data_IF_640543078231
#
_entry.id   IF_640543078231
#
_cell.length_a   1.000
_cell.length_b   1.000
_cell.length_c   1.000
_cell.angle_alpha   90.00
_cell.angle_beta   90.00
_cell.angle_gamma   90.00
#
_symmetry.space_group_name_H-M   'P 1'
#
loop_
_entity.id
_entity.type
_entity.pdbx_description
1 polymer ?
#
# COMPACT_ATOMS: atom_id res chain seq x y z
N UNK A 1 14.20 0.74 9.87
CA UNK A 1 13.14 0.13 10.19
C UNK A 1 12.20 -0.73 8.95
N UNK A 2 12.53 -2.02 9.68
CA UNK A 2 11.96 -3.04 8.24
C UNK A 2 10.65 -3.23 8.64
N UNK A 3 9.73 -2.52 7.37
CA UNK A 3 8.18 -2.79 7.20
C UNK A 3 7.51 -3.93 6.81
N UNK A 4 7.04 -4.80 8.06
CA UNK A 4 6.05 -5.87 8.13
C UNK A 4 4.56 -5.87 7.80
N UNK A 5 3.99 -7.44 6.89
CA UNK A 5 2.85 -7.34 6.51
C UNK A 5 1.94 -7.12 7.58
N UNK A 6 2.49 -7.50 8.56
CA UNK A 6 1.52 -7.52 9.94
C UNK A 6 1.25 -6.54 10.45
N UNK A 7 2.43 -5.58 10.97
CA UNK A 7 2.04 -4.05 10.90
C UNK A 7 1.36 -3.42 9.71
N UNK A 8 1.49 -3.88 8.30
CA UNK A 8 0.65 -2.94 7.60
C UNK A 8 -0.50 -3.34 7.90
N UNK A 9 -1.07 -4.67 8.23
CA UNK A 9 -2.60 -5.20 8.40
C UNK A 9 -3.28 -4.35 9.38
N UNK A 10 -2.11 -4.80 11.00
CA UNK A 10 -2.65 -3.87 12.20
C UNK A 10 -3.00 -2.48 12.02
N UNK A 11 -1.77 -1.67 11.53
CA UNK A 11 -2.09 0.24 11.28
C UNK A 11 -3.23 0.57 11.46
N UNK A 12 -3.53 1.78 11.43
CA UNK A 12 -4.33 2.30 11.35
C UNK A 12 -4.79 2.96 9.33
N UNK A 13 -5.52 3.30 8.41
CA UNK A 13 -5.50 3.52 7.36
C UNK A 13 -4.20 4.73 7.23
N UNK A 14 -4.82 5.43 8.05
CA UNK A 14 -3.69 6.96 8.00
C UNK A 14 -1.94 6.38 8.20
N UNK A 15 -1.78 5.56 9.05
CA UNK A 15 -0.35 5.47 9.11
C UNK A 15 0.10 4.38 8.32
N UNK A 16 -0.71 3.35 7.91
CA UNK A 16 -0.47 2.27 6.99
C UNK A 16 -0.29 3.34 5.88
N UNK A 17 -0.75 4.63 5.09
CA UNK A 17 -0.04 5.85 3.62
C UNK A 17 0.67 6.12 4.33
N UNK A 18 0.79 6.16 5.46
CA UNK A 18 2.37 7.11 5.78
C UNK A 18 3.65 5.88 6.25
N UNK A 19 3.07 4.98 6.08
CA UNK A 19 4.32 3.87 6.10
C UNK A 19 4.79 3.36 4.74
N UNK A 20 3.84 3.87 3.70
CA UNK A 20 4.34 3.34 1.81
C UNK A 20 4.64 5.06 1.63
N UNK A 21 4.13 5.86 2.13
CA UNK A 21 4.46 7.50 1.87
C UNK A 21 5.91 7.75 2.01
N UNK A 22 6.96 6.96 2.75
CA UNK A 22 8.19 7.19 2.79
C UNK A 22 8.69 5.85 1.38
N UNK A 23 8.11 5.24 1.02
CA UNK A 23 8.79 4.41 -0.23
C UNK A 23 8.26 5.04 -1.68
N UNK A 24 6.99 5.84 -1.71
CA UNK A 24 6.92 6.66 -2.76
C UNK A 24 6.44 7.93 -2.51
N UNK A 25 7.59 8.74 -2.97
CA UNK A 25 7.30 9.94 -2.85
C UNK A 25 6.46 10.45 -4.45
N UNK A 26 5.04 10.78 -4.12
CA UNK A 26 4.31 11.72 -5.04
C UNK A 26 3.21 10.89 -5.33
N UNK A 27 2.95 9.50 -4.35
CA UNK A 27 1.36 8.57 -5.24
C UNK A 27 0.88 8.34 -3.80
N UNK A 28 0.15 9.20 -2.95
CA UNK A 28 -0.69 9.15 -1.46
C UNK A 28 -1.97 8.13 -1.91
N UNK A 29 -2.54 8.68 -3.40
CA UNK A 29 -3.61 7.97 -3.73
C UNK A 29 -3.39 6.37 -4.05
N UNK A 30 -2.29 5.86 -4.86
CA UNK A 30 -2.03 4.40 -4.81
C UNK A 30 -2.08 3.83 -3.62
N UNK A 31 -1.19 4.57 -3.17
CA UNK A 31 -1.53 3.89 -1.40
C UNK A 31 -2.36 3.41 -0.84
N UNK A 32 -3.50 4.57 -0.70
CA UNK A 32 -4.85 4.78 -0.08
C UNK A 32 -5.44 3.24 -0.68
N UNK A 33 -5.73 3.36 -2.33
CA UNK A 33 -6.31 2.03 -3.11
C UNK A 33 -5.83 0.69 -2.60
N UNK A 34 -4.29 0.75 -2.87
CA UNK A 34 -3.82 -0.69 -2.42
C UNK A 34 -4.30 -1.22 -0.99
N UNK A 35 -4.17 0.09 -0.05
CA UNK A 35 -4.73 -0.39 1.42
C UNK A 35 -5.73 -0.95 1.32
N UNK A 36 -6.80 -0.74 0.33
CA UNK A 36 -8.42 -1.59 0.43
C UNK A 36 -8.03 -2.90 0.38
N UNK A 37 -7.39 -3.40 -0.28
CA UNK A 37 -6.93 -4.80 -1.02
C UNK A 37 -6.21 -5.73 0.46
N UNK A 38 -6.87 -4.92 2.00
CA UNK A 38 -6.21 -5.46 3.06
C UNK A 38 -7.54 -6.36 3.61
N UNK A 39 -6.88 -7.57 4.07
CA UNK A 39 -5.56 -7.90 4.55
C UNK A 39 -5.00 -8.25 3.91
N UNK A 40 -3.40 -8.17 3.61
CA UNK A 40 -2.41 -8.32 2.99
C UNK A 40 -1.56 -9.97 3.17
N UNK A 41 -1.51 -10.91 2.55
CA UNK A 41 -1.42 -12.48 2.65
C UNK A 41 0.83 -12.26 3.13
N UNK A 42 1.25 -11.44 2.18
CA UNK A 42 2.45 -11.46 2.42
C UNK A 42 3.08 -9.78 1.40
N UNK A 43 4.02 -10.25 1.39
CA UNK A 43 5.19 -8.77 0.85
C UNK A 43 4.74 -8.97 -0.55
N UNK A 44 4.72 -10.04 -1.07
CA UNK A 44 4.27 -10.29 -2.49
C UNK A 44 3.41 -9.41 -3.31
N UNK A 45 2.17 -10.10 -2.30
CA UNK A 45 0.93 -9.61 -2.71
C UNK A 45 0.62 -7.78 -2.24
N UNK A 46 1.24 -7.22 -1.56
CA UNK A 46 1.20 -6.31 -1.14
C UNK A 46 1.98 -5.32 -2.63
N UNK A 47 2.65 -5.43 -2.85
CA UNK A 47 3.58 -5.57 -4.31
C UNK A 47 2.46 -5.75 -5.52
N UNK A 48 1.71 -6.83 -5.35
CA UNK A 48 0.94 -6.67 -6.78
C UNK A 48 -0.30 -5.65 -6.49
N UNK A 49 -1.31 -5.18 -5.16
CA UNK A 49 -1.65 -4.58 -4.68
C UNK A 49 -1.43 -3.20 -4.88
N UNK A 50 -0.34 -2.50 -5.04
CA UNK A 50 0.22 -1.73 -5.29
C UNK A 50 0.36 -1.50 -6.87
N UNK A 51 0.87 -2.01 -7.73
CA UNK A 51 0.89 -2.07 -9.08
C UNK A 51 -0.21 -2.33 -9.81
N UNK A 52 -1.23 -2.88 -9.31
CA UNK A 52 -2.80 -2.94 -9.89
C UNK A 52 -3.23 -1.49 -9.57
N UNK A 53 -3.04 -0.89 -7.78
CA UNK A 53 -3.84 0.42 -7.86
C UNK A 53 -2.93 0.96 -8.83
N UNK A 54 -1.68 1.10 -9.40
CA UNK A 54 -0.77 2.17 -10.40
C UNK A 54 -1.41 2.04 -11.55
N UNK A 55 -1.73 1.18 -12.28
CA UNK A 55 -2.43 0.12 -13.26
C UNK A 55 -3.25 0.80 -13.10
N UNK A 56 -4.50 0.78 -12.52
CA UNK A 56 -6.37 1.70 -12.59
C UNK A 56 -5.73 3.05 -12.28
N UNK A 57 -4.90 3.89 -11.74
CA UNK A 57 -4.63 4.91 -11.93
C UNK A 57 -4.16 5.66 -13.25
N UNK A 58 -3.20 4.86 -13.91
CA UNK A 58 -2.79 5.36 -15.12
C UNK A 58 -3.70 5.23 -16.32
N UNK A 59 -4.34 4.31 -16.58
CA UNK A 59 -5.71 4.22 -17.44
C UNK A 59 -6.78 4.84 -17.33
N UNK A 60 -7.15 6.04 -16.86
CA UNK A 60 -7.42 7.61 -16.41
C UNK A 60 -6.95 8.36 -17.25
#
# INVERSE_FOLDING_TARGET
MSLTISRLNAAVPAEAVALLDGVYEHSPCIAQRALASRPFRSLAHLKHSLVQALAASTAD
#
